data_IF_422863944690
#
_entry.id   IF_422863944690
#
_cell.length_a   1.000
_cell.length_b   1.000
_cell.length_c   1.000
_cell.angle_alpha   90.00
_cell.angle_beta   90.00
_cell.angle_gamma   90.00
#
_symmetry.space_group_name_H-M   'P 1'
#
loop_
_entity.id
_entity.type
_entity.pdbx_description
1 polymer ?
#
# COMPACT_ATOMS: atom_id res chain seq x y z
N UNK A 1 -3.69 15.01 5.08
CA UNK A 1 -4.88 14.88 5.53
C UNK A 1 -5.01 13.38 6.65
N UNK A 2 -5.49 13.43 7.86
CA UNK A 2 -5.72 11.99 8.54
C UNK A 2 -6.74 11.01 8.07
N UNK A 3 -6.61 10.26 7.51
CA UNK A 3 -7.12 9.40 6.98
C UNK A 3 -7.87 8.01 8.42
N UNK A 4 -9.10 7.71 8.20
CA UNK A 4 -9.35 6.72 8.86
C UNK A 4 -8.96 5.01 8.74
N UNK A 5 -8.53 4.07 9.60
CA UNK A 5 -8.07 2.99 9.43
C UNK A 5 -9.09 2.37 7.92
N UNK A 6 -9.99 2.45 8.51
CA UNK A 6 -11.13 2.14 7.11
C UNK A 6 -10.62 2.40 5.97
N UNK A 7 -11.09 4.33 5.64
CA UNK A 7 -10.54 4.38 4.20
C UNK A 7 -9.66 4.28 4.18
N UNK A 8 -8.46 4.25 4.79
CA UNK A 8 -6.61 3.95 4.60
C UNK A 8 -6.79 3.15 3.96
N UNK A 9 -7.70 1.30 4.72
CA UNK A 9 -7.51 0.33 4.05
C UNK A 9 -8.15 0.11 2.64
N UNK A 10 -9.60 0.76 2.29
CA UNK A 10 -10.31 1.17 1.40
C UNK A 10 -9.42 1.52 0.11
N UNK A 11 -8.70 3.12 0.03
CA UNK A 11 -7.86 3.10 -0.81
C UNK A 11 -6.64 2.32 -1.41
N UNK A 12 -6.35 1.43 0.24
CA UNK A 12 -5.14 0.81 -0.35
C UNK A 12 -5.71 -0.35 -1.30
N UNK A 13 -6.91 -1.29 -0.97
CA UNK A 13 -7.00 -2.15 -1.90
C UNK A 13 -7.58 -1.71 -3.17
N UNK A 14 -8.46 -0.56 -3.18
CA UNK A 14 -8.45 -0.13 -4.58
C UNK A 14 -6.79 -0.08 -5.56
N UNK A 15 -6.37 0.66 -4.56
CA UNK A 15 -5.02 0.64 -5.37
C UNK A 15 -4.11 -0.53 -5.73
N UNK A 16 -4.35 -1.27 -5.02
CA UNK A 16 -3.48 -2.83 -5.06
C UNK A 16 -4.41 -3.34 -6.36
N UNK A 17 -5.57 -3.42 -6.44
CA UNK A 17 -6.23 -3.91 -7.59
C UNK A 17 -6.23 -3.35 -8.82
N UNK A 18 -5.50 -2.65 -8.46
CA UNK A 18 -5.64 -1.71 -9.85
C UNK A 18 -4.08 -1.84 -10.43
N UNK A 19 -3.16 -1.68 -9.84
CA UNK A 19 -1.75 -2.26 -9.67
C UNK A 19 -1.74 -3.70 -10.00
N UNK A 20 -2.77 -4.78 -9.49
CA UNK A 20 -2.95 -6.05 -10.20
C UNK A 20 -3.18 -6.46 -11.26
N UNK A 21 -3.88 -5.16 -11.42
CA UNK A 21 -4.50 -5.96 -13.12
C UNK A 21 -3.49 -5.10 -14.34
N UNK A 22 -2.61 -4.13 -13.62
CA UNK A 22 -2.44 -3.44 -14.73
C UNK A 22 -0.28 -3.27 -15.07
N UNK A 23 -0.05 -4.17 -13.35
CA UNK A 23 1.19 -4.38 -13.12
C UNK A 23 2.56 -3.05 -13.15
N UNK A 24 1.61 -1.97 -13.27
CA UNK A 24 2.11 -0.54 -13.01
C UNK A 24 3.38 -0.36 -12.06
N UNK A 25 3.90 0.48 -12.10
CA UNK A 25 5.11 0.95 -10.89
C UNK A 25 4.39 2.61 -10.28
N UNK A 26 3.64 2.98 -11.32
CA UNK A 26 3.24 4.19 -11.16
C UNK A 26 3.31 4.80 -9.11
N UNK A 27 4.61 5.27 -8.62
CA UNK A 27 4.71 5.76 -7.78
C UNK A 27 3.50 6.32 -7.11
N UNK A 28 3.28 6.26 -5.67
CA UNK A 28 1.73 6.67 -5.36
C UNK A 28 1.31 8.17 -5.53
N UNK A 29 2.17 8.87 -5.93
CA UNK A 29 1.88 10.22 -6.13
C UNK A 29 0.81 10.50 -7.45
N UNK A 30 1.02 9.78 -8.27
CA UNK A 30 0.50 10.06 -9.70
C UNK A 30 -0.61 9.03 -9.34
N UNK A 31 -1.23 8.09 -9.03
CA UNK A 31 -2.43 6.97 -8.94
C UNK A 31 -3.44 7.89 -8.00
N UNK A 32 -2.97 8.11 -6.90
CA UNK A 32 -4.08 9.19 -5.70
C UNK A 32 -4.62 10.25 -6.34
N UNK A 33 -3.93 11.15 -7.17
CA UNK A 33 -4.82 12.38 -8.03
C UNK A 33 -5.54 12.06 -8.83
N UNK A 34 -5.28 11.01 -10.20
CA UNK A 34 -5.57 10.56 -11.19
C UNK A 34 -7.43 9.80 -10.56
N UNK A 35 -6.98 9.34 -9.39
CA UNK A 35 -8.36 8.55 -8.46
C UNK A 35 -9.19 9.72 -7.71
N UNK A 36 -9.24 10.81 -7.61
CA UNK A 36 -9.41 11.88 -6.86
C UNK A 36 -9.11 11.83 -5.80
N UNK A 37 -8.03 11.08 -5.19
CA UNK A 37 -7.23 10.92 -3.54
C UNK A 37 -6.99 12.90 -3.85
N UNK A 38 -6.71 13.09 -2.25
CA UNK A 38 -5.51 14.44 -2.14
C UNK A 38 -4.40 13.35 -2.04
N UNK A 39 -3.67 14.61 -1.97
CA UNK A 39 -2.19 13.94 -2.16
C UNK A 39 -2.22 13.34 -0.72
N UNK A 40 -1.14 11.90 -0.90
CA UNK A 40 -1.07 11.03 0.11
C UNK A 40 0.64 11.31 0.01
N UNK A 41 1.26 11.63 1.33
CA UNK A 41 2.31 11.88 1.83
C UNK A 41 3.53 10.93 1.58
N UNK A 42 3.10 9.55 1.59
CA UNK A 42 4.00 7.94 1.95
C UNK A 42 2.70 7.43 0.95
N UNK A 43 3.97 6.86 -0.14
CA UNK A 43 2.78 6.18 -1.16
C UNK A 43 2.14 5.31 -0.82
N UNK A 44 1.79 4.36 0.57
CA UNK A 44 0.35 3.59 0.59
C UNK A 44 -0.36 5.04 2.01
N UNK A 45 -1.55 4.59 1.51
CA UNK A 45 -2.82 5.60 2.49
C UNK A 45 -2.89 4.62 3.34
N UNK A 46 -2.09 3.60 4.62
CA UNK A 46 -2.08 2.97 5.67
C UNK A 46 -0.39 3.52 6.19
N UNK A 47 0.53 4.38 5.59
CA UNK A 47 1.06 5.07 6.23
C UNK A 47 0.77 5.94 6.34
N UNK A 48 -0.33 6.90 5.63
CA UNK A 48 -1.29 8.38 6.12
C UNK A 48 -1.54 7.89 7.11
N UNK A 49 -2.49 7.08 7.46
CA UNK A 49 -3.45 6.65 8.69
C UNK A 49 -2.26 6.49 10.11
N UNK A 50 -0.89 5.85 9.71
CA UNK A 50 -0.21 5.54 11.27
C UNK A 50 0.77 6.64 11.43
N UNK A 51 1.18 7.81 10.71
CA UNK A 51 1.96 8.82 10.80
C UNK A 51 0.79 9.87 11.88
N UNK A 52 1.09 9.77 13.22
CA UNK A 52 0.62 10.67 14.26
C UNK A 52 1.87 11.24 15.01
N UNK A 53 1.97 12.11 15.33
CA UNK A 53 3.02 13.00 16.01
C UNK A 53 3.64 12.37 17.08
N UNK A 54 4.73 11.97 16.83
CA UNK A 54 5.25 11.39 18.37
C UNK A 54 4.58 9.49 18.61
N UNK A 55 4.54 9.03 17.41
CA UNK A 55 4.40 7.76 17.52
C UNK A 55 5.58 6.84 16.67
N UNK A 56 6.00 6.01 16.91
CA UNK A 56 6.84 5.57 16.15
C UNK A 56 6.13 4.76 14.58
N UNK A 57 6.81 5.43 13.67
CA UNK A 57 6.58 4.74 12.35
C UNK A 57 5.59 3.39 12.08
N UNK A 58 5.07 3.45 11.77
CA UNK A 58 4.40 2.10 10.82
C UNK A 58 3.81 1.44 12.50
N UNK A 59 4.03 1.71 13.81
CA UNK A 59 3.66 0.90 14.46
C UNK A 59 1.61 0.93 14.90
N UNK A 60 1.33 1.76 14.62
CA UNK A 60 -0.24 1.94 14.20
C UNK A 60 -0.40 1.13 12.81
N UNK A 61 0.32 0.90 11.98
CA UNK A 61 -0.19 0.48 10.47
C UNK A 61 -1.12 -0.67 10.44
N UNK A 62 -2.18 -1.10 10.21
CA UNK A 62 -2.61 -2.67 10.22
C UNK A 62 -2.29 -3.89 9.26
N UNK A 63 -1.83 -3.17 8.41
CA UNK A 63 -0.66 -3.80 7.77
C UNK A 63 0.22 -4.90 8.79
N UNK A 64 1.40 -3.90 9.32
CA UNK A 64 2.40 -4.35 9.93
C UNK A 64 2.15 -5.57 11.03
N UNK A 65 0.86 -5.07 11.70
CA UNK A 65 0.80 -5.57 12.90
C UNK A 65 -0.30 -6.85 12.72
N UNK A 66 -0.46 -7.07 11.62
CA UNK A 66 -0.47 -8.41 10.63
C UNK A 66 0.08 -9.72 10.45
N UNK A 67 1.13 -8.95 9.01
CA UNK A 67 1.73 -9.37 8.04
C UNK A 67 3.20 -9.32 8.32
N UNK A 68 3.65 -8.37 9.26
CA UNK A 68 5.11 -8.25 9.40
C UNK A 68 5.24 -7.08 8.47
N UNK A 69 6.96 -6.18 8.61
CA UNK A 69 7.08 -4.69 8.36
C UNK A 69 7.17 -5.18 6.47
N UNK A 70 6.34 -3.71 5.81
CA UNK A 70 5.93 -4.30 4.60
C UNK A 70 7.46 -4.19 3.24
N UNK A 71 8.14 -3.51 4.26
CA UNK A 71 9.95 -3.51 3.76
C UNK A 71 10.80 -4.67 3.60
N UNK A 72 10.36 -5.40 4.49
CA UNK A 72 10.77 -6.83 4.32
C UNK A 72 10.99 -7.93 3.20
N UNK A 73 11.97 -8.45 2.76
CA UNK A 73 12.06 -8.81 1.54
C UNK A 73 10.86 -10.03 1.31
N UNK A 74 10.68 -10.85 2.43
CA UNK A 74 9.19 -11.48 2.34
C UNK A 74 7.71 -11.61 2.10
N UNK A 75 7.94 -10.10 1.94
CA UNK A 75 6.69 -9.43 1.76
C UNK A 75 6.61 -9.29 0.46
N UNK A 76 4.83 -9.04 -0.26
CA UNK A 76 4.54 -8.65 -1.19
C UNK A 76 5.05 -7.56 -1.70
N UNK A 77 4.67 -6.38 -0.57
CA UNK A 77 5.08 -5.33 -1.05
C UNK A 77 6.91 -4.91 -1.37
N UNK A 78 7.48 -5.64 -0.90
CA UNK A 78 9.21 -5.72 -1.25
C UNK A 78 9.40 -6.18 -2.28
N UNK A 79 8.73 -7.45 -2.78
CA UNK A 79 8.70 -8.16 -4.01
C UNK A 79 8.37 -7.29 -5.15
N UNK A 80 7.22 -6.42 -5.07
CA UNK A 80 6.45 -5.30 -5.83
C UNK A 80 7.20 -4.69 -6.34
N UNK A 81 7.48 -3.79 -5.29
CA UNK A 81 8.76 -2.56 -5.69
C UNK A 81 10.56 -2.94 -6.40
N UNK A 82 10.54 -4.25 -6.03
CA UNK A 82 12.37 -4.59 -6.41
C UNK A 82 12.11 -5.61 -7.89
N UNK A 83 10.85 -5.94 -8.13
CA UNK A 83 10.74 -6.68 -9.56
C UNK A 83 11.28 -5.95 -10.37
N UNK A 84 12.02 -5.51 -11.46
CA UNK A 84 11.88 -5.00 -12.77
C UNK A 84 10.58 -5.65 -13.85
N UNK A 85 10.03 -6.50 -13.34
CA UNK A 85 9.02 -7.52 -13.95
C UNK A 85 7.69 -7.15 -14.06
N UNK A 86 6.71 -6.28 -15.02
CA UNK A 86 5.58 -5.82 -14.89
C UNK A 86 4.61 -7.28 -14.10
N UNK A 87 4.54 -8.52 -15.21
CA UNK A 87 4.32 -9.91 -14.69
C UNK A 87 4.58 -10.18 -13.23
N UNK A 88 5.68 -9.71 -12.46
CA UNK A 88 5.45 -10.38 -11.43
C UNK A 88 5.08 -9.14 -10.48
N UNK A 89 5.08 -8.02 -11.05
CA UNK A 89 4.81 -6.76 -9.91
C UNK A 89 2.81 -6.97 -10.37
N UNK A 90 2.17 -7.82 -11.14
CA UNK A 90 0.93 -8.18 -11.20
C UNK A 90 0.66 -9.42 -10.03
N UNK A 91 1.76 -10.41 -10.22
CA UNK A 91 1.52 -11.48 -8.97
C UNK A 91 1.50 -11.15 -7.44
N UNK A 92 3.23 -10.10 -6.92
CA UNK A 92 3.15 -9.73 -6.10
C UNK A 92 2.34 -8.39 -5.44
N UNK A 93 1.50 -7.62 -6.53
CA UNK A 93 0.23 -6.62 -6.00
C UNK A 93 -0.93 -7.63 -5.65
N UNK A 94 -1.15 -8.38 -6.41
CA UNK A 94 -2.77 -9.45 -6.04
C UNK A 94 -2.08 -10.10 -4.81
N UNK A 95 -0.97 -10.81 -4.46
CA UNK A 95 -0.77 -10.79 -3.42
C UNK A 95 -0.60 -9.96 -2.31
N UNK A 96 -0.77 -8.84 -2.27
CA UNK A 96 -0.64 -7.58 -1.32
C UNK A 96 -2.03 -7.07 -1.45
N UNK A 97 -2.69 -6.88 -2.24
CA UNK A 97 -4.23 -7.12 -2.44
C UNK A 97 -5.01 -8.53 -1.30
N UNK A 98 -4.88 -9.23 -1.60
CA UNK A 98 -5.49 -10.74 -0.93
C UNK A 98 -5.28 -10.54 0.52
N UNK A 99 -4.09 -9.70 0.92
CA UNK A 99 -3.71 -9.69 2.61
C UNK A 99 -4.32 -8.53 3.20
N UNK A 100 -4.21 -7.26 2.36
CA UNK A 100 -5.54 -6.13 2.42
C UNK A 100 -6.89 -6.73 2.40
N UNK A 101 -7.29 -7.77 1.83
CA UNK A 101 -8.74 -8.05 1.98
C UNK A 101 -8.99 -8.92 3.60
N UNK A 102 -7.81 -9.08 4.11
CA UNK A 102 -7.81 -10.24 5.65
C UNK A 102 -7.76 -8.84 6.68
N UNK A 103 -7.66 -7.66 6.44
CA UNK A 103 -7.39 -6.67 7.44
C UNK A 103 -8.59 -5.73 7.83
#
# INVERSE_FOLDING_TARGET
MRLTKKKAIDISKEKWADLAETGDTNEGWDWHQRHGYEPILNDCALCEYDQRPGERRCSACPYWQRFSYCGERSTPYYNWSDTPYSEDRKKYANAFFNQLEEL
#
